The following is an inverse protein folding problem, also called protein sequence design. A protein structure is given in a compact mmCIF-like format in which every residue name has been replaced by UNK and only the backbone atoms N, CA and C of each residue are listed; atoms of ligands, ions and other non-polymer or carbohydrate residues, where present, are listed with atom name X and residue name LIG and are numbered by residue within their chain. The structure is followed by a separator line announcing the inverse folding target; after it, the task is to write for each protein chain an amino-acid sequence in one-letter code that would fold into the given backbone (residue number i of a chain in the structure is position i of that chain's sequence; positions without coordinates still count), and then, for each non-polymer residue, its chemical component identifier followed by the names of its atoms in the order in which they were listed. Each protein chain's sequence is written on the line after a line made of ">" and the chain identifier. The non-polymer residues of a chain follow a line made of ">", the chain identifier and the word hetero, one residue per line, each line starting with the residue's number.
data_IF_785124374626
#
_entry.id   IF_785124374626
#
_cell.length_a   1.000
_cell.length_b   1.000
_cell.length_c   1.000
_cell.angle_alpha   90.00
_cell.angle_beta   90.00
_cell.angle_gamma   90.00
#
_symmetry.space_group_name_H-M   'P 1'
#
loop_
_entity.id
_entity.type
_entity.pdbx_description
1 polymer ?
#
# COMPACT_ATOMS: atom_id res chain seq x y z
N UNK A 1 31.96 4.73 -17.66
CA UNK A 1 30.49 5.16 -17.81
C UNK A 1 29.76 4.06 -17.05
N UNK A 2 29.24 4.82 -15.98
CA UNK A 2 28.64 3.75 -14.88
C UNK A 2 27.13 3.80 -15.08
N UNK A 3 26.17 2.77 -15.45
CA UNK A 3 24.78 2.98 -15.96
C UNK A 3 24.37 2.43 -14.32
N UNK A 4 23.38 3.67 -14.20
CA UNK A 4 22.99 3.33 -12.49
C UNK A 4 21.19 3.00 -12.99
N UNK A 5 21.62 1.46 -12.79
CA UNK A 5 20.19 0.34 -13.19
C UNK A 5 18.95 0.94 -12.34
N UNK A 6 19.18 1.46 -10.84
CA UNK A 6 18.10 1.34 -10.16
C UNK A 6 18.63 2.66 -9.06
N UNK A 7 17.36 3.28 -8.93
CA UNK A 7 17.13 4.41 -8.04
C UNK A 7 16.02 4.02 -6.61
N UNK A 8 16.15 4.48 -5.73
CA UNK A 8 15.65 4.02 -4.19
C UNK A 8 15.07 5.60 -3.87
N UNK A 9 13.23 5.28 -4.36
CA UNK A 9 12.61 6.35 -4.04
C UNK A 9 11.35 6.32 -3.01
N UNK A 10 11.50 6.88 -2.16
CA UNK A 10 10.17 6.17 -0.94
C UNK A 10 9.42 7.20 -1.40
N UNK A 11 8.29 5.88 -1.56
CA UNK A 11 6.55 6.12 -1.94
C UNK A 11 5.83 6.78 -0.83
N UNK A 12 5.60 5.72 0.41
CA UNK A 12 4.53 6.14 1.10
C UNK A 12 5.92 6.30 2.81
N UNK A 13 5.81 7.15 3.33
CA UNK A 13 6.84 7.33 4.67
C UNK A 13 5.17 6.44 5.68
N UNK A 14 6.23 6.40 7.09
CA UNK A 14 5.65 5.76 8.10
C UNK A 14 4.52 6.51 8.53
N UNK A 15 4.45 8.11 9.12
CA UNK A 15 4.03 9.56 9.37
C UNK A 15 2.49 9.25 8.32
N UNK A 16 2.22 9.29 7.41
CA UNK A 16 1.24 8.67 6.52
C UNK A 16 0.45 7.47 6.58
N UNK A 17 1.80 6.43 7.01
CA UNK A 17 0.31 4.63 7.33
C UNK A 17 0.09 4.84 8.46
N UNK A 18 1.30 5.39 9.81
CA UNK A 18 1.10 4.65 11.10
C UNK A 18 0.70 6.16 12.42
N UNK A 19 1.26 7.30 11.53
CA UNK A 19 1.00 8.56 12.85
C UNK A 19 2.20 8.39 13.40
N UNK A 20 2.06 8.28 14.96
CA UNK A 20 2.59 8.11 16.13
C UNK A 20 2.46 6.99 16.56
N UNK A 21 1.71 5.59 16.19
CA UNK A 21 1.57 4.30 16.36
C UNK A 21 2.80 3.54 16.14
N UNK A 22 3.27 3.15 17.34
CA UNK A 22 4.51 2.73 17.68
C UNK A 22 4.93 1.23 16.95
N UNK A 23 3.71 0.47 16.59
CA UNK A 23 3.38 -1.24 16.87
C UNK A 23 2.75 -1.81 15.23
N UNK A 24 2.54 -0.42 14.45
CA UNK A 24 2.20 -1.01 13.13
C UNK A 24 3.00 -1.53 12.18
N UNK A 25 3.16 -2.50 11.52
CA UNK A 25 3.91 -3.15 10.51
C UNK A 25 3.69 -3.45 9.45
N UNK A 26 4.22 -2.94 8.24
CA UNK A 26 3.40 -3.19 6.92
C UNK A 26 3.80 -5.09 6.32
N UNK A 27 2.77 -5.70 6.04
CA UNK A 27 2.96 -7.25 5.98
C UNK A 27 2.48 -7.72 4.94
N UNK A 28 1.94 -6.47 4.27
CA UNK A 28 1.74 -7.49 2.74
C UNK A 28 1.32 -5.54 1.91
N UNK A 29 1.99 -5.56 0.17
CA UNK A 29 1.49 -4.71 -0.25
C UNK A 29 0.53 -5.29 -1.88
N UNK A 30 -0.34 -4.18 -2.17
CA UNK A 30 -0.68 -4.93 -3.88
C UNK A 30 -0.83 -3.88 -4.67
N UNK A 31 -0.42 -3.47 -5.80
CA UNK A 31 -0.52 -2.61 -6.98
C UNK A 31 -1.49 -2.81 -7.90
N UNK A 32 -2.78 -1.58 -8.34
CA UNK A 32 -3.33 -1.99 -9.39
C UNK A 32 -2.99 -0.62 -9.98
N UNK A 33 -2.29 -0.51 -11.03
CA UNK A 33 -2.27 1.05 -11.46
C UNK A 33 -1.55 1.76 -10.92
N UNK A 34 -2.50 2.91 -10.45
CA UNK A 34 -1.56 4.07 -9.49
C UNK A 34 -2.17 3.81 -8.48
N UNK A 35 -3.09 2.67 -7.89
CA UNK A 35 -3.32 2.21 -6.31
C UNK A 35 -2.55 1.32 -5.78
N UNK A 36 -2.49 1.85 -4.52
CA UNK A 36 -1.15 0.91 -3.77
C UNK A 36 -2.03 0.60 -2.37
N UNK A 37 -1.86 -0.35 -2.41
CA UNK A 37 -2.97 -1.43 -1.35
C UNK A 37 -1.62 -1.80 -0.06
N UNK A 38 -1.67 -1.45 1.21
CA UNK A 38 -0.89 -1.95 1.75
C UNK A 38 -1.83 -2.55 2.87
N UNK A 39 -1.89 -4.11 3.51
CA UNK A 39 -2.23 -4.95 4.45
C UNK A 39 -1.14 -4.47 5.79
N UNK A 40 -1.57 -4.14 7.09
CA UNK A 40 -1.12 -4.33 8.49
C UNK A 40 -0.95 -5.33 9.68
N UNK A 41 -0.46 -5.23 10.12
CA UNK A 41 -0.26 -6.28 11.67
C UNK A 41 -1.70 -6.14 11.79
N UNK A 42 -2.13 -4.95 12.35
CA UNK A 42 -3.07 -4.54 12.72
C UNK A 42 -4.30 -4.80 12.26
N UNK A 43 -4.18 -5.53 11.53
CA UNK A 43 -5.74 -5.98 10.59
C UNK A 43 -6.66 -4.78 9.90
N UNK A 44 -5.54 -3.79 9.12
CA UNK A 44 -5.80 -2.76 8.44
C UNK A 44 -5.25 -2.46 7.29
N UNK A 45 -6.05 -2.23 6.15
CA UNK A 45 -6.25 -2.12 4.68
C UNK A 45 -5.96 -0.72 4.64
N UNK A 46 -4.35 -0.24 3.92
CA UNK A 46 -4.54 1.17 3.84
C UNK A 46 -4.67 1.15 2.18
N UNK A 47 -5.35 2.36 1.72
CA UNK A 47 -5.36 2.49 0.21
C UNK A 47 -4.98 3.66 -0.31
N UNK A 48 -3.93 4.20 -1.10
CA UNK A 48 -2.83 5.45 -1.75
C UNK A 48 -3.26 5.27 -2.98
N UNK A 49 -3.14 6.87 -3.00
CA UNK A 49 -2.76 6.89 -4.61
C UNK A 49 -1.68 7.18 -4.77
N UNK A 50 -0.94 6.58 -5.78
CA UNK A 50 0.70 6.97 -6.09
C UNK A 50 0.65 7.59 -7.31
N UNK A 51 1.55 8.88 -7.80
CA UNK A 51 1.73 9.73 -8.42
C UNK A 51 2.84 10.41 -8.58
N UNK A 52 3.62 9.78 -10.22
CA UNK A 52 4.89 10.15 -10.19
C UNK A 52 5.19 11.77 -10.50
N UNK A 53 5.73 12.04 -9.66
CA UNK A 53 6.20 14.01 -10.07
C UNK A 53 7.68 14.03 -10.18
N UNK A 54 7.73 15.02 -11.36
CA UNK A 54 9.15 15.49 -11.84
C UNK A 54 9.75 16.53 -10.63
N UNK A 55 10.86 16.56 -10.09
CA UNK A 55 11.13 17.76 -9.30
C UNK A 55 11.94 18.66 -10.57
N UNK A 56 12.04 19.53 -9.88
CA UNK A 56 12.54 20.76 -10.49
C UNK A 56 13.97 20.27 -11.07
N UNK A 57 14.69 19.96 -10.94
CA UNK A 57 15.87 18.80 -10.97
C UNK A 57 15.89 18.32 -11.94
N UNK A 58 14.55 17.52 -12.37
CA UNK A 58 14.55 16.47 -13.14
C UNK A 58 14.32 15.16 -12.87
N UNK A 59 14.68 14.88 -11.48
CA UNK A 59 15.02 13.75 -10.25
C UNK A 59 12.98 13.43 -10.19
N UNK A 60 12.82 12.12 -10.09
CA UNK A 60 11.72 11.37 -10.33
C UNK A 60 11.74 11.38 -8.81
N UNK A 61 10.28 11.67 -8.53
CA UNK A 61 9.76 11.57 -7.19
C UNK A 61 8.46 10.98 -6.98
N UNK A 62 7.73 10.57 -5.97
CA UNK A 62 6.34 10.09 -6.17
C UNK A 62 5.40 10.76 -4.86
N UNK A 63 4.53 10.98 -5.02
CA UNK A 63 3.73 11.49 -4.16
C UNK A 63 2.55 10.63 -3.87
N UNK A 64 2.39 10.06 -2.37
CA UNK A 64 1.22 9.08 -2.10
C UNK A 64 0.02 10.03 -1.42
N UNK A 65 -1.21 9.59 -2.17
CA UNK A 65 -2.00 10.24 -1.16
C UNK A 65 -3.13 9.28 -0.69
N UNK A 66 -3.24 9.69 0.52
CA UNK A 66 -3.86 8.26 1.55
C UNK A 66 -5.43 9.00 0.91
N UNK A 67 -6.09 7.57 0.49
CA UNK A 67 -7.78 7.72 0.23
C UNK A 67 -8.45 7.17 1.13
N UNK A 68 -7.81 5.61 1.62
CA UNK A 68 -8.89 4.91 2.03
C UNK A 68 -8.16 4.48 3.22
N UNK A 69 -9.17 3.98 4.30
CA UNK A 69 -8.27 2.83 5.17
C UNK A 69 -9.75 1.76 5.67
N UNK A 70 -9.72 0.27 5.60
CA UNK A 70 -10.70 -0.32 6.45
C UNK A 70 -10.05 -1.19 7.27
N UNK A 71 -10.83 -1.29 8.45
CA UNK A 71 -10.67 -1.99 9.60
C UNK A 71 -11.07 -3.71 9.23
N UNK A 72 -10.78 -4.70 9.42
CA UNK A 72 -11.29 -5.43 8.79
C UNK A 72 -12.00 -7.11 10.48
N UNK A 73 -11.43 -6.05 11.61
CA UNK A 73 -12.17 -6.79 12.86
C UNK A 73 -11.50 -7.55 13.35
N UNK A 74 -10.76 -8.71 12.54
CA UNK A 74 -10.26 -10.04 12.71
C UNK A 74 -8.72 -9.73 13.87
N UNK A 75 -8.16 -9.08 14.39
CA UNK A 75 -6.98 -8.76 15.14
C UNK A 75 -6.04 -9.94 14.78
N UNK A 76 -5.67 -9.83 13.28
CA UNK A 76 -4.96 -10.62 12.82
C UNK A 76 -4.35 -10.04 11.47
N UNK A 77 -3.32 -10.44 11.48
CA UNK A 77 -2.32 -9.85 10.18
C UNK A 77 -3.24 -9.53 8.57
N UNK A 78 -2.99 -8.76 7.90
CA UNK A 78 -3.44 -9.09 6.96
C UNK A 78 -2.09 -9.52 6.50
N UNK A 79 -2.38 -10.84 5.82
CA UNK A 79 -1.58 -11.89 5.36
C UNK A 79 -1.06 -11.44 3.77
N UNK A 80 -2.25 -11.29 3.03
CA UNK A 80 -1.75 -11.21 1.45
C UNK A 80 -2.84 -10.40 0.83
N UNK A 81 -2.63 -9.30 0.14
CA UNK A 81 -3.38 -8.52 -0.59
C UNK A 81 -3.09 -9.20 -2.18
N UNK A 82 -4.96 -9.21 -3.33
CA UNK A 82 -4.52 -9.19 -4.71
C UNK A 82 -5.38 -8.43 -5.77
N UNK A 83 -5.18 -7.64 -6.01
CA UNK A 83 -5.86 -7.05 -6.87
C UNK A 83 -7.07 -7.64 -8.04
N UNK A 84 -8.22 -8.34 -7.66
CA UNK A 84 -9.28 -8.60 -8.58
C UNK A 84 -9.56 -7.73 -9.90
N UNK A 85 -8.82 -7.29 -10.70
CA UNK A 85 -8.66 -5.22 -11.40
C UNK A 85 -10.58 -5.62 -12.20
N UNK A 86 -10.72 -6.77 -12.97
CA UNK A 86 -11.61 -7.29 -13.55
C UNK A 86 -12.96 -7.60 -12.97
N UNK A 87 -12.91 -7.40 -11.50
CA UNK A 87 -13.84 -7.48 -10.63
C UNK A 87 -14.01 -5.96 -9.99
N UNK A 88 -13.38 -5.47 -10.03
CA UNK A 88 -13.42 -4.35 -9.09
C UNK A 88 -13.33 -4.51 -7.62
N UNK A 89 -12.61 -5.83 -7.21
CA UNK A 89 -12.15 -6.22 -5.72
C UNK A 89 -10.90 -6.09 -5.66
N UNK A 90 -10.78 -6.15 -4.24
CA UNK A 90 -9.58 -6.81 -3.50
C UNK A 90 -9.56 -7.81 -2.85
N UNK A 91 -8.76 -9.25 -3.16
CA UNK A 91 -8.81 -10.38 -2.39
C UNK A 91 -7.77 -10.25 -1.27
N UNK A 92 -8.67 -10.39 -0.16
CA UNK A 92 -7.75 -10.49 0.89
C UNK A 92 -7.65 -11.91 1.89
N UNK A 93 -6.47 -12.36 2.42
CA UNK A 93 -5.79 -13.31 2.96
C UNK A 93 -6.07 -12.56 4.21
N UNK A 94 -6.70 -13.13 5.39
CA UNK A 94 -6.32 -12.38 6.78
C UNK A 94 -6.99 -13.33 7.74
N UNK A 95 -5.94 -14.56 8.60
CA UNK A 95 -6.67 -15.79 9.42
C UNK A 95 -7.14 -16.55 9.06
N UNK A 96 -6.26 -17.11 7.45
CA UNK A 96 -6.67 -18.22 7.11
C UNK A 96 -7.83 -18.00 6.35
N UNK A 97 -8.79 -16.74 6.36
CA UNK A 97 -9.81 -16.58 5.43
C UNK A 97 -9.46 -15.73 4.31
N UNK A 98 -10.47 -16.15 3.11
CA UNK A 98 -10.11 -15.21 1.90
C UNK A 98 -11.52 -14.33 2.01
N UNK A 99 -11.07 -12.91 2.22
CA UNK A 99 -12.22 -12.14 1.86
C UNK A 99 -12.26 -11.35 0.71
N UNK A 100 -13.21 -10.58 -0.55
CA UNK A 100 -13.52 -9.53 -1.23
C UNK A 100 -13.65 -8.44 -0.48
N UNK A 101 -13.20 -7.30 -0.87
CA UNK A 101 -12.86 -5.98 -0.34
C UNK A 101 -13.65 -5.28 -1.58
N UNK A 102 -14.24 -4.11 -1.51
CA UNK A 102 -14.44 -3.46 -2.99
C UNK A 102 -13.83 -2.51 -2.56
N UNK A 103 -13.10 -2.01 -4.00
CA UNK A 103 -11.59 -0.75 -3.94
C UNK A 103 -12.37 0.55 -4.58
#
# INVERSE_FOLDING_TARGET
>A
MSVKAFELVPAVERELLMGDKARINIECIECCGKHLYIGTNDCFIHHFLLEEVTSSKGKLTFSAQKLHHKYLGLKKPVAELRAASALERLIVLCDGVLFLVTC
#
